data_IF_498362274017
#
_entry.id   IF_498362274017
#
_cell.length_a   1.000
_cell.length_b   1.000
_cell.length_c   1.000
_cell.angle_alpha   90.00
_cell.angle_beta   90.00
_cell.angle_gamma   90.00
#
_symmetry.space_group_name_H-M   'P 1'
#
loop_
_entity.id
_entity.type
_entity.pdbx_description
1 polymer ?
#
# COMPACT_ATOMS: atom_id res chain seq x y z
N UNK A 1 -42.14 -15.52 -27.45
CA UNK A 1 -41.57 -16.19 -26.42
C UNK A 1 -40.73 -17.17 -26.35
N UNK A 2 -39.73 -17.12 -25.70
CA UNK A 2 -38.69 -17.95 -25.70
C UNK A 2 -38.15 -18.25 -23.96
N UNK A 3 -38.49 -19.37 -23.83
CA UNK A 3 -38.41 -19.13 -22.31
C UNK A 3 -36.79 -19.57 -22.39
N UNK A 4 -35.73 -18.68 -21.46
CA UNK A 4 -34.35 -18.97 -20.74
C UNK A 4 -34.56 -20.63 -20.16
N UNK A 5 -33.43 -21.25 -20.24
CA UNK A 5 -34.17 -22.61 -19.55
C UNK A 5 -33.20 -22.87 -18.58
N UNK A 6 -33.11 -22.52 -17.55
CA UNK A 6 -32.85 -22.52 -16.12
C UNK A 6 -32.27 -23.96 -15.66
N UNK A 7 -31.40 -24.01 -16.13
CA UNK A 7 -30.26 -25.44 -15.14
C UNK A 7 -29.70 -25.21 -14.26
N UNK A 8 -30.37 -25.74 -13.43
CA UNK A 8 -30.18 -25.53 -11.81
C UNK A 8 -29.14 -26.22 -11.88
N UNK A 9 -27.58 -25.47 -11.36
CA UNK A 9 -26.01 -25.97 -11.50
C UNK A 9 -26.59 -26.50 -9.79
N UNK A 10 -26.31 -27.78 -9.51
CA UNK A 10 -25.93 -28.18 -8.44
C UNK A 10 -24.81 -28.01 -7.71
N UNK A 11 -24.81 -27.15 -6.82
CA UNK A 11 -23.50 -26.51 -6.35
C UNK A 11 -22.90 -27.33 -5.15
N UNK A 12 -21.72 -27.70 -4.48
CA UNK A 12 -21.39 -28.34 -3.53
C UNK A 12 -21.38 -26.96 -2.33
N UNK A 13 -21.30 -27.17 -1.35
CA UNK A 13 -21.80 -26.53 -0.25
C UNK A 13 -21.28 -25.13 -0.20
N UNK A 14 -22.35 -24.38 0.29
CA UNK A 14 -22.46 -22.91 -0.02
C UNK A 14 -21.13 -22.37 1.11
N UNK A 15 -19.91 -22.79 1.09
CA UNK A 15 -18.83 -22.16 2.15
C UNK A 15 -18.53 -20.74 1.57
N UNK A 16 -18.87 -19.89 2.43
CA UNK A 16 -18.15 -18.40 2.54
C UNK A 16 -16.86 -18.49 2.64
N UNK A 17 -15.90 -18.21 1.27
CA UNK A 17 -14.62 -18.33 2.16
C UNK A 17 -13.84 -16.73 1.74
N UNK A 18 -14.32 -15.67 1.50
CA UNK A 18 -14.09 -14.40 1.39
C UNK A 18 -14.53 -13.64 2.46
N UNK A 19 -13.53 -13.56 3.23
CA UNK A 19 -14.03 -12.29 4.40
C UNK A 19 -13.26 -10.75 3.98
N UNK A 20 -13.48 -10.23 4.27
CA UNK A 20 -12.72 -8.53 4.42
C UNK A 20 -13.23 -8.01 5.95
N UNK A 21 -12.08 -8.14 7.26
CA UNK A 21 -12.38 -7.77 8.46
C UNK A 21 -11.95 -6.23 8.14
N UNK A 22 -12.86 -5.41 8.47
CA UNK A 22 -12.07 -3.82 9.00
C UNK A 22 -12.47 -3.68 10.96
N UNK A 23 -11.62 -3.19 11.12
CA UNK A 23 -11.50 -2.81 12.19
C UNK A 23 -12.82 -1.95 12.89
N UNK A 24 -13.74 -1.77 13.72
CA UNK A 24 -14.66 -1.46 14.52
C UNK A 24 -14.74 0.03 14.27
N UNK A 25 -13.46 0.96 14.24
CA UNK A 25 -13.62 2.41 14.33
C UNK A 25 -13.43 2.83 12.84
N UNK A 26 -12.29 1.96 12.31
CA UNK A 26 -12.45 2.45 11.17
C UNK A 26 -13.59 2.06 10.07
N UNK A 27 -14.53 1.16 9.94
CA UNK A 27 -15.53 0.80 9.43
C UNK A 27 -16.98 1.75 9.78
N UNK A 28 -16.78 2.17 11.34
CA UNK A 28 -17.82 4.02 11.66
C UNK A 28 -17.43 4.88 11.33
N UNK A 29 -16.06 5.24 10.60
CA UNK A 29 -15.64 6.19 10.67
C UNK A 29 -15.98 6.14 8.51
N UNK A 30 -15.74 5.43 7.80
CA UNK A 30 -14.76 5.35 6.28
C UNK A 30 -15.87 4.45 5.51
N UNK A 31 -16.95 3.44 6.69
CA UNK A 31 -17.71 2.82 5.48
C UNK A 31 -18.58 3.39 4.95
N UNK A 32 -18.73 3.15 3.30
CA UNK A 32 -19.46 3.76 2.21
C UNK A 32 -20.62 2.42 1.76
N UNK A 33 -20.00 1.44 1.48
CA UNK A 33 -21.23 -0.16 0.77
C UNK A 33 -19.93 -1.24 0.80
N UNK A 34 -20.81 -2.17 0.50
CA UNK A 34 -19.98 -3.10 0.43
C UNK A 34 -21.46 -4.54 -0.58
N UNK A 35 -20.37 -4.92 -1.36
CA UNK A 35 -21.09 -6.22 -2.26
C UNK A 35 -20.85 -7.09 -2.51
N UNK A 36 -21.46 -7.83 -3.09
CA UNK A 36 -20.55 -9.07 -4.11
C UNK A 36 -21.11 -9.41 -5.70
N UNK A 37 -20.32 -9.52 -6.48
CA UNK A 37 -20.25 -9.78 -7.76
C UNK A 37 -19.40 -10.54 -8.77
N UNK A 38 -20.25 -11.38 -9.57
CA UNK A 38 -19.26 -11.86 -10.60
C UNK A 38 -17.96 -11.49 -11.35
N UNK A 39 -17.12 -12.04 -11.12
CA UNK A 39 -15.78 -12.19 -12.25
C UNK A 39 -15.74 -12.61 -13.37
N UNK A 40 -15.61 -11.62 -14.65
CA UNK A 40 -15.77 -12.69 -15.94
C UNK A 40 -14.89 -12.86 -16.21
N UNK A 41 -13.50 -13.16 -15.32
CA UNK A 41 -12.29 -14.07 -15.19
C UNK A 41 -11.89 -15.14 -14.28
N UNK A 42 -12.83 -15.01 -13.15
CA UNK A 42 -12.75 -16.22 -12.14
C UNK A 42 -14.06 -16.58 -11.93
N UNK A 43 -14.88 -17.73 -12.84
CA UNK A 43 -16.02 -18.46 -12.46
C UNK A 43 -16.20 -19.53 -10.95
N UNK A 44 -14.87 -19.67 -10.40
CA UNK A 44 -15.07 -20.76 -9.20
C UNK A 44 -15.78 -19.99 -7.78
N UNK A 45 -15.53 -18.73 -7.89
CA UNK A 45 -15.76 -17.39 -6.47
C UNK A 45 -16.35 -16.11 -6.68
N UNK A 46 -17.33 -15.95 -6.09
CA UNK A 46 -17.64 -14.44 -5.81
C UNK A 46 -16.53 -14.13 -5.34
N UNK A 47 -16.65 -12.66 -6.70
CA UNK A 47 -15.73 -11.35 -5.68
C UNK A 47 -16.25 -10.58 -4.87
N UNK A 48 -15.61 -10.57 -3.05
CA UNK A 48 -16.28 -9.17 -2.57
C UNK A 48 -15.45 -8.45 -2.80
N UNK A 49 -16.35 -6.95 -2.53
CA UNK A 49 -15.43 -5.48 -2.74
C UNK A 49 -16.37 -4.82 -1.19
N UNK A 50 -15.71 -4.02 -0.82
CA UNK A 50 -15.87 -3.19 0.13
C UNK A 50 -15.64 -2.03 -0.28
N UNK A 51 -16.30 -0.57 0.25
CA UNK A 51 -15.72 0.87 -0.26
C UNK A 51 -15.53 1.34 1.05
N UNK A 52 -14.45 2.17 0.77
CA UNK A 52 -14.36 3.31 2.09
C UNK A 52 -14.36 4.59 1.36
N UNK A 53 -15.04 5.53 2.37
CA UNK A 53 -14.92 6.75 1.80
C UNK A 53 -13.51 7.27 2.89
N UNK A 54 -13.16 8.22 2.10
CA UNK A 54 -11.74 8.85 2.64
C UNK A 54 -12.56 9.89 3.58
N UNK A 55 -11.75 9.73 4.72
CA UNK A 55 -12.03 10.61 5.92
C UNK A 55 -10.61 11.63 5.62
N UNK A 56 -10.33 13.07 6.35
CA UNK A 56 -9.16 13.24 6.88
C UNK A 56 -9.01 13.02 7.96
N UNK A 57 -7.81 12.20 7.47
CA UNK A 57 -7.45 11.76 8.60
C UNK A 57 -6.40 12.52 9.12
N UNK A 58 -6.84 13.26 10.72
CA UNK A 58 -5.72 13.78 11.35
C UNK A 58 -4.68 12.98 11.65
N UNK A 59 -3.76 13.23 10.58
CA UNK A 59 -2.26 12.71 11.04
C UNK A 59 -1.46 13.03 11.79
N UNK A 60 -2.02 11.70 13.12
CA UNK A 60 -1.04 11.90 14.33
C UNK A 60 -0.12 12.62 14.12
N UNK A 61 0.78 13.41 15.02
CA UNK A 61 2.00 13.83 15.05
C UNK A 61 3.02 12.85 14.43
N UNK A 62 3.28 13.03 13.30
CA UNK A 62 4.25 12.11 12.39
C UNK A 62 5.74 12.41 13.59
N UNK A 63 6.45 11.72 13.77
CA UNK A 63 7.21 11.76 14.26
C UNK A 63 8.62 12.40 13.54
N UNK A 64 8.15 11.97 12.17
CA UNK A 64 8.95 12.73 10.47
C UNK A 64 8.47 13.75 9.97
N UNK A 65 8.23 14.73 10.27
CA UNK A 65 7.85 15.75 9.36
C UNK A 65 9.36 16.05 8.43
N UNK A 66 8.79 15.86 6.71
CA UNK A 66 10.00 16.24 5.62
C UNK A 66 10.19 17.60 5.76
N UNK A 67 11.48 18.59 6.25
CA UNK A 67 11.59 19.77 6.21
C UNK A 67 11.35 20.45 4.95
N UNK A 68 10.51 21.09 4.43
CA UNK A 68 10.17 21.76 3.32
C UNK A 68 11.43 22.31 2.59
N UNK A 69 12.52 22.94 3.46
CA UNK A 69 13.60 23.80 3.06
C UNK A 69 14.53 22.26 2.63
N UNK A 70 14.57 21.57 3.29
CA UNK A 70 15.02 20.32 2.10
C UNK A 70 15.16 20.19 0.95
N UNK A 71 13.97 20.01 0.06
CA UNK A 71 13.59 20.03 -1.67
C UNK A 71 13.56 21.39 -1.63
N UNK A 72 13.88 22.44 -1.16
CA UNK A 72 14.76 23.56 -1.68
C UNK A 72 16.58 23.26 -2.06
N UNK A 73 16.69 22.66 -1.72
CA UNK A 73 18.34 22.11 -1.97
C UNK A 73 18.18 21.04 -3.05
N UNK A 74 19.10 21.41 -4.58
CA UNK A 74 18.93 20.88 -5.62
C UNK A 74 19.39 19.52 -5.66
N UNK A 75 20.67 19.59 -4.81
CA UNK A 75 21.20 17.90 -4.72
C UNK A 75 20.15 17.05 -3.83
N UNK A 76 19.76 17.09 -3.16
CA UNK A 76 18.99 16.32 -2.22
C UNK A 76 17.51 16.37 -3.44
N UNK A 77 16.89 16.90 -3.58
CA UNK A 77 15.87 17.04 -4.70
C UNK A 77 16.06 15.53 -5.66
N UNK A 78 17.56 16.44 -6.38
CA UNK A 78 17.43 15.04 -7.69
C UNK A 78 18.01 13.74 -6.93
N UNK A 79 18.81 13.36 -6.10
CA UNK A 79 19.04 12.27 -5.27
C UNK A 79 17.60 11.40 -4.61
N UNK A 80 16.81 12.07 -4.14
CA UNK A 80 15.81 11.52 -3.69
C UNK A 80 14.88 10.92 -5.60
N UNK A 81 14.66 11.79 -5.92
CA UNK A 81 14.17 11.44 -7.49
C UNK A 81 15.10 10.13 -8.07
N UNK A 82 16.02 10.53 -8.15
CA UNK A 82 17.14 9.43 -8.80
C UNK A 82 16.49 8.53 -8.13
N UNK A 83 16.50 8.34 -7.34
CA UNK A 83 16.67 6.71 -5.90
C UNK A 83 15.44 6.25 -6.51
N UNK A 84 14.22 6.87 -6.06
CA UNK A 84 13.00 6.67 -6.76
C UNK A 84 12.73 5.84 -8.18
N UNK A 85 13.46 6.65 -8.89
CA UNK A 85 13.22 6.09 -10.34
C UNK A 85 13.62 4.90 -10.67
N UNK A 86 14.90 4.82 -10.00
CA UNK A 86 15.74 3.32 -9.74
C UNK A 86 14.64 2.03 -8.86
N UNK A 87 14.03 2.52 -8.20
CA UNK A 87 13.42 1.66 -6.84
C UNK A 87 11.79 1.60 -7.69
N UNK A 88 11.18 2.46 -7.97
CA UNK A 88 9.81 2.44 -8.09
C UNK A 88 9.49 1.15 -9.40
N UNK A 89 10.47 0.96 -10.80
CA UNK A 89 10.35 -0.36 -11.54
C UNK A 89 10.95 -1.59 -10.85
N UNK A 90 11.88 -1.66 -10.26
CA UNK A 90 11.90 -2.80 -9.14
C UNK A 90 10.51 -3.15 -8.74
N UNK A 91 10.01 -2.51 -7.72
CA UNK A 91 8.70 -2.37 -6.47
C UNK A 91 7.71 -3.03 -7.30
N UNK A 92 7.46 -2.81 -8.82
CA UNK A 92 6.35 -2.88 -9.79
C UNK A 92 6.66 -3.98 -10.40
N UNK A 93 7.61 -4.70 -10.93
CA UNK A 93 7.77 -5.92 -11.52
C UNK A 93 8.33 -7.23 -10.35
N UNK A 94 8.59 -7.02 -9.34
CA UNK A 94 8.60 -7.65 -8.26
C UNK A 94 7.75 -8.88 -7.63
N UNK A 95 7.78 -9.73 -7.47
CA UNK A 95 7.32 -10.94 -7.21
C UNK A 95 6.33 -10.72 -5.98
N UNK A 96 7.40 -10.60 -5.21
CA UNK A 96 6.94 -10.04 -3.56
C UNK A 96 7.58 -8.37 -3.67
N UNK A 97 6.83 -7.18 -3.88
CA UNK A 97 7.45 -6.23 -3.49
C UNK A 97 7.65 -5.73 -2.03
N UNK A 98 6.99 -6.07 -0.83
CA UNK A 98 7.09 -6.35 0.69
C UNK A 98 8.47 -6.62 0.78
N UNK A 99 9.26 -7.63 0.28
CA UNK A 99 10.32 -7.56 0.31
C UNK A 99 11.59 -6.98 -0.06
N UNK A 100 11.48 -6.67 -1.27
CA UNK A 100 12.49 -5.57 -1.86
C UNK A 100 12.20 -4.17 -1.62
N UNK A 101 10.89 -4.02 -0.98
CA UNK A 101 10.77 -2.27 0.12
C UNK A 101 11.74 -2.65 1.39
N UNK A 102 11.62 -4.18 2.14
CA UNK A 102 12.01 -4.37 3.45
C UNK A 102 14.08 -4.13 2.91
N UNK A 103 14.25 -5.21 2.13
CA UNK A 103 15.25 -4.72 2.00
C UNK A 103 16.07 -3.82 1.52
N UNK A 104 15.48 -2.15 0.39
CA UNK A 104 15.64 -1.22 0.56
C UNK A 104 16.00 -0.05 1.79
N UNK A 105 14.84 -0.30 2.43
CA UNK A 105 14.88 0.22 3.92
C UNK A 105 16.30 0.17 4.52
N UNK A 106 16.64 -1.39 4.84
CA UNK A 106 18.01 -2.11 5.16
C UNK A 106 19.01 -1.27 4.76
N UNK A 107 19.01 -1.03 3.59
CA UNK A 107 20.38 -0.81 2.82
C UNK A 107 20.67 0.76 3.45
N UNK A 108 19.32 1.84 2.71
CA UNK A 108 19.60 3.08 3.17
C UNK A 108 19.96 3.52 4.59
N UNK A 109 19.60 2.67 5.64
CA UNK A 109 19.48 2.88 6.95
C UNK A 109 20.86 2.27 7.37
N UNK A 110 21.57 1.06 6.95
CA UNK A 110 23.21 1.12 6.98
C UNK A 110 24.09 1.89 6.48
N UNK A 111 23.79 2.70 5.78
CA UNK A 111 24.89 3.49 4.64
C UNK A 111 24.70 4.47 5.56
N UNK A 112 24.47 4.78 6.75
CA UNK A 112 24.22 6.29 7.60
C UNK A 112 24.93 6.50 9.04
N UNK A 113 26.51 5.50 8.44
CA UNK A 113 27.59 5.33 9.93
C UNK A 113 27.51 7.00 9.58
N UNK A 114 27.56 7.57 10.64
CA UNK A 114 28.16 9.15 11.03
C UNK A 114 29.29 8.94 11.17
N UNK A 115 30.62 9.56 10.37
CA UNK A 115 31.43 10.07 10.44
C UNK A 115 31.60 10.67 11.36
N UNK A 116 32.82 11.00 12.30
CA UNK A 116 32.31 11.72 13.56
C UNK A 116 33.09 13.10 13.05
N UNK A 117 32.78 14.21 12.89
CA UNK A 117 33.31 15.64 12.95
C UNK A 117 34.09 15.88 13.83
N UNK A 118 35.22 15.52 13.69
CA UNK A 118 36.62 16.23 14.52
C UNK A 118 36.92 17.09 14.55
N UNK A 119 36.02 18.02 16.38
CA UNK A 119 36.17 19.43 16.27
C UNK A 119 37.93 19.93 16.34
N UNK A 120 37.77 20.83 15.54
CA UNK A 120 39.18 21.54 15.66
C UNK A 120 39.61 21.92 16.90
N UNK A 121 40.91 21.85 16.99
CA UNK A 121 41.22 22.62 18.56
C UNK A 121 41.43 23.95 18.66
N UNK A 122 40.58 24.31 19.79
CA UNK A 122 40.57 25.82 20.50
C UNK A 122 41.58 26.01 20.59
N UNK A 123 42.27 27.22 19.96
CA UNK A 123 43.40 28.47 20.30
C UNK A 123 42.57 29.33 21.26
#
# INVERSE_FOLDING_TARGET
>A
MRGASTTPMTGYGRNRIDYIFVDTPTMCATYKDAKYFRSEQIAEHMCHSVTLQTTDVQVGRGYWKLPKGLLEIPEVTSAIISEARALVPILLHAHNPGVVWAGWKKRKTSSSTTTPIKSPPRA
#
